data_IF_372574788501
#
_entry.id   IF_372574788501
#
_cell.length_a   1.000
_cell.length_b   1.000
_cell.length_c   1.000
_cell.angle_alpha   90.00
_cell.angle_beta   90.00
_cell.angle_gamma   90.00
#
_symmetry.space_group_name_H-M   'P 1'
#
loop_
_entity.id
_entity.type
_entity.pdbx_description
1 polymer ?
#
# COMPACT_ATOMS: atom_id res chain seq x y z
N UNK A 1 48.96 -20.91 55.56
CA UNK A 1 49.02 -22.36 56.24
C UNK A 1 47.66 -22.49 56.67
N UNK A 2 46.27 -23.05 56.22
CA UNK A 2 45.99 -24.64 55.50
C UNK A 2 44.93 -25.32 56.67
N UNK A 3 44.10 -25.08 55.60
CA UNK A 3 42.67 -26.46 56.59
C UNK A 3 42.36 -26.07 57.80
N UNK A 4 40.85 -26.52 57.85
CA UNK A 4 39.49 -27.41 56.73
C UNK A 4 39.03 -27.77 57.73
N UNK A 5 37.67 -28.46 57.09
CA UNK A 5 36.87 -29.05 58.28
C UNK A 5 36.57 -28.08 58.93
N UNK A 6 34.56 -28.20 58.92
CA UNK A 6 33.89 -29.18 58.62
C UNK A 6 32.18 -28.62 58.75
N UNK A 7 31.64 -28.87 57.28
CA UNK A 7 30.04 -29.02 57.08
C UNK A 7 29.03 -28.32 58.02
N UNK A 8 28.52 -27.54 57.10
CA UNK A 8 27.07 -27.80 56.89
C UNK A 8 26.41 -27.33 55.43
N UNK A 9 26.04 -28.16 54.80
CA UNK A 9 25.14 -27.81 53.92
C UNK A 9 23.84 -27.62 53.91
N UNK A 10 23.41 -26.01 53.90
CA UNK A 10 21.82 -25.94 53.43
C UNK A 10 22.23 -24.64 51.86
N UNK A 11 21.46 -25.49 50.97
CA UNK A 11 20.92 -25.11 49.44
C UNK A 11 20.04 -23.86 49.67
N UNK A 12 20.08 -23.33 49.20
CA UNK A 12 19.19 -22.03 49.29
C UNK A 12 18.94 -21.70 47.52
N UNK A 13 18.11 -22.75 47.16
CA UNK A 13 17.77 -22.54 45.72
C UNK A 13 17.44 -21.05 45.46
N UNK A 14 18.22 -20.64 44.63
CA UNK A 14 17.40 -19.01 43.92
C UNK A 14 16.72 -19.85 42.67
N UNK A 15 15.42 -19.60 42.81
CA UNK A 15 14.34 -19.87 41.79
C UNK A 15 14.70 -18.28 40.85
N UNK A 16 15.24 -18.51 40.10
CA UNK A 16 14.88 -17.77 39.01
C UNK A 16 13.76 -17.23 38.14
N UNK A 17 12.90 -16.68 38.30
CA UNK A 17 11.31 -16.36 37.71
C UNK A 17 12.17 -16.16 36.78
N UNK A 18 12.60 -16.60 35.12
CA UNK A 18 12.06 -15.92 34.14
C UNK A 18 10.61 -15.63 34.46
N UNK A 19 9.99 -14.22 34.23
CA UNK A 19 8.98 -14.18 33.80
C UNK A 19 9.04 -13.93 32.67
N UNK A 20 8.72 -14.79 32.16
CA UNK A 20 8.28 -14.46 30.43
C UNK A 20 6.84 -13.61 30.11
N UNK A 21 8.00 -12.44 29.67
CA UNK A 21 6.68 -11.68 29.54
C UNK A 21 6.94 -11.88 27.78
N UNK A 22 6.03 -12.67 27.50
CA UNK A 22 5.07 -12.98 26.14
C UNK A 22 4.59 -11.66 25.87
N UNK A 23 4.96 -11.55 23.94
CA UNK A 23 4.77 -10.28 23.66
C UNK A 23 3.11 -10.30 24.23
N UNK A 24 3.07 -8.90 24.10
CA UNK A 24 1.97 -8.44 24.61
C UNK A 24 1.14 -8.65 23.75
N UNK A 25 0.02 -9.32 24.06
CA UNK A 25 -1.00 -9.35 22.47
C UNK A 25 -1.73 -8.02 22.47
N UNK A 26 -1.36 -7.20 21.44
CA UNK A 26 -1.78 -5.90 21.67
C UNK A 26 -3.37 -6.28 20.33
N UNK A 27 -4.29 -6.44 21.18
CA UNK A 27 -5.35 -6.77 20.46
C UNK A 27 -6.05 -5.48 19.23
N UNK A 28 -5.93 -6.65 17.94
CA UNK A 28 -6.43 -5.61 16.89
C UNK A 28 -7.67 -4.71 17.15
N UNK A 29 -7.63 -3.36 17.14
CA UNK A 29 -8.58 -2.81 17.82
C UNK A 29 -8.92 -1.70 16.50
N UNK A 30 -10.40 -1.92 15.97
CA UNK A 30 -11.02 -0.68 15.35
C UNK A 30 -11.70 0.15 15.87
N UNK A 31 -11.63 1.30 16.65
CA UNK A 31 -11.97 2.43 17.12
C UNK A 31 -12.77 3.50 16.55
N UNK A 32 -13.98 3.73 16.54
CA UNK A 32 -14.49 4.95 15.83
C UNK A 32 -13.91 5.88 16.68
N UNK A 33 -13.78 7.44 15.81
CA UNK A 33 -13.12 8.46 16.55
C UNK A 33 -14.59 9.16 16.64
N UNK A 34 -15.02 9.10 18.38
CA UNK A 34 -15.99 9.76 19.00
C UNK A 34 -15.65 11.25 18.76
N UNK A 35 -14.72 11.92 18.13
CA UNK A 35 -14.80 12.79 18.35
C UNK A 35 -15.35 14.45 16.85
N UNK A 36 -14.95 12.74 15.59
CA UNK A 36 -15.63 13.42 14.98
C UNK A 36 -17.00 13.77 14.44
N UNK A 37 -17.80 14.24 13.81
CA UNK A 37 -19.42 14.45 13.47
C UNK A 37 -19.87 13.18 13.35
N UNK A 38 -21.33 13.26 14.02
CA UNK A 38 -21.82 11.89 14.45
C UNK A 38 -22.96 11.51 12.53
N UNK A 39 -22.00 12.32 11.29
CA UNK A 39 -21.99 12.09 10.00
C UNK A 39 -20.97 10.95 9.80
N UNK A 40 -20.17 10.91 10.67
CA UNK A 40 -18.74 10.53 10.09
C UNK A 40 -18.05 8.79 10.82
N UNK A 41 -19.67 8.86 12.04
CA UNK A 41 -19.14 7.94 12.73
C UNK A 41 -19.72 6.38 12.07
N UNK A 42 -19.40 5.03 11.94
CA UNK A 42 -19.65 3.94 12.02
C UNK A 42 -20.10 3.07 12.99
N UNK A 43 -20.31 2.46 12.89
CA UNK A 43 -21.45 1.38 14.00
C UNK A 43 -20.21 0.26 14.17
N UNK A 44 -19.48 -0.38 14.78
CA UNK A 44 -18.58 -1.39 14.98
C UNK A 44 -19.50 -2.53 15.34
N UNK A 45 -20.09 -3.78 14.86
CA UNK A 45 -20.35 -4.96 15.32
C UNK A 45 -19.30 -6.12 15.30
N UNK A 46 -19.90 -7.08 15.36
CA UNK A 46 -19.34 -8.67 15.39
C UNK A 46 -20.01 -9.86 14.80
N UNK A 47 -19.45 -10.77 13.78
CA UNK A 47 -19.85 -11.66 13.33
C UNK A 47 -19.91 -12.85 14.46
N UNK A 48 -20.59 -13.64 14.14
CA UNK A 48 -20.25 -14.80 15.42
C UNK A 48 -18.38 -15.67 15.02
N UNK A 49 -17.86 -15.42 14.27
CA UNK A 49 -16.77 -15.41 14.34
C UNK A 49 -15.72 -14.90 14.86
N UNK A 50 -16.34 -13.87 15.36
CA UNK A 50 -15.44 -12.60 15.84
C UNK A 50 -14.80 -11.35 15.25
N UNK A 51 -14.77 -11.57 13.87
CA UNK A 51 -14.37 -10.48 12.69
C UNK A 51 -15.35 -9.60 13.14
N UNK A 52 -14.65 -8.56 13.11
CA UNK A 52 -15.21 -7.24 13.12
C UNK A 52 -16.12 -6.50 11.94
N UNK A 53 -17.11 -5.98 12.31
CA UNK A 53 -18.14 -5.72 10.97
C UNK A 53 -18.39 -4.04 11.27
N UNK A 54 -17.73 -3.36 9.89
CA UNK A 54 -17.86 -1.97 10.22
C UNK A 54 -19.08 -1.87 9.33
N UNK A 55 -20.15 -1.15 10.35
CA UNK A 55 -21.57 -0.73 9.95
C UNK A 55 -21.11 0.61 9.42
N UNK A 56 -20.98 1.12 8.02
CA UNK A 56 -20.44 2.49 7.64
C UNK A 56 -21.94 3.41 7.37
N UNK A 57 -21.21 4.56 7.84
CA UNK A 57 -22.10 5.89 7.99
C UNK A 57 -23.22 5.99 6.70
N UNK A 58 -24.04 6.13 6.84
CA UNK A 58 -25.59 6.21 5.99
C UNK A 58 -25.46 7.47 5.77
N UNK A 59 -25.01 8.40 5.77
CA UNK A 59 -24.71 10.64 5.66
C UNK A 59 -24.20 9.82 4.42
N UNK A 60 -24.36 9.85 2.84
CA UNK A 60 -24.24 9.95 2.20
C UNK A 60 -23.63 11.29 1.27
N UNK A 61 -22.72 11.17 0.75
CA UNK A 61 -22.61 12.62 -0.49
C UNK A 61 -23.70 12.78 -1.26
N UNK A 62 -23.11 13.35 -2.43
CA UNK A 62 -24.28 13.64 -3.72
C UNK A 62 -23.65 12.22 -4.68
N UNK A 63 -22.38 12.25 -4.65
CA UNK A 63 -22.07 11.21 -5.73
C UNK A 63 -21.93 9.86 -4.50
N UNK A 64 -22.80 9.49 -3.37
CA UNK A 64 -22.44 8.42 -2.52
C UNK A 64 -20.84 7.97 -1.84
N UNK A 65 -20.55 9.22 -1.81
CA UNK A 65 -19.18 8.93 -0.50
C UNK A 65 -20.26 8.70 0.72
N UNK A 66 -19.16 7.64 1.13
CA UNK A 66 -19.50 7.24 2.94
C UNK A 66 -18.51 7.72 3.33
N UNK A 67 -17.99 8.37 4.13
CA UNK A 67 -16.50 9.15 5.17
C UNK A 67 -16.89 8.63 6.55
N UNK A 68 -16.16 7.72 6.66
CA UNK A 68 -15.85 7.27 8.34
C UNK A 68 -14.47 7.39 8.79
N UNK A 69 -14.33 7.77 10.21
CA UNK A 69 -13.81 8.36 11.04
C UNK A 69 -13.26 7.25 12.07
N UNK A 70 -12.30 6.83 12.25
CA UNK A 70 -11.53 5.71 13.25
C UNK A 70 -10.19 6.63 14.00
N UNK A 71 -10.35 6.46 15.42
CA UNK A 71 -8.95 6.51 15.90
C UNK A 71 -8.00 6.03 15.95
N UNK A 72 -8.22 4.84 15.46
CA UNK A 72 -7.59 3.52 15.13
C UNK A 72 -8.34 2.36 14.52
N UNK A 73 -7.68 1.95 13.07
CA UNK A 73 -7.89 1.05 12.57
C UNK A 73 -7.02 -0.43 12.39
N UNK A 74 -7.20 -1.11 13.16
CA UNK A 74 -6.49 -2.60 12.53
C UNK A 74 -6.94 -3.47 12.50
N UNK A 75 -6.43 -4.46 11.55
CA UNK A 75 -6.95 -6.16 10.74
C UNK A 75 -6.45 -6.90 10.87
N UNK A 76 -7.13 -7.53 11.84
CA UNK A 76 -6.40 -9.04 12.11
C UNK A 76 -6.08 -10.25 11.07
N UNK A 77 -5.74 -11.21 11.73
CA UNK A 77 -5.69 -12.43 10.74
C UNK A 77 -7.50 -12.75 10.48
N UNK A 78 -8.52 -12.67 10.63
CA UNK A 78 -10.31 -13.09 10.38
C UNK A 78 -10.58 -11.94 9.88
N UNK A 79 -9.82 -10.97 9.08
CA UNK A 79 -10.17 -9.94 8.12
C UNK A 79 -11.33 -8.83 9.05
N UNK A 80 -12.06 -8.04 8.22
CA UNK A 80 -13.06 -6.97 8.44
C UNK A 80 -14.26 -7.23 7.30
N UNK A 81 -15.08 -7.37 8.12
CA UNK A 81 -16.14 -6.77 6.85
C UNK A 81 -16.72 -5.44 6.93
N UNK A 82 -16.82 -4.59 5.76
CA UNK A 82 -17.15 -3.07 5.40
C UNK A 82 -18.94 -3.55 5.33
N UNK A 83 -19.65 -3.32 6.28
CA UNK A 83 -21.25 -3.26 5.21
C UNK A 83 -22.00 -2.59 5.14
N UNK A 84 -21.90 -2.53 3.55
CA UNK A 84 -22.44 -1.69 2.72
C UNK A 84 -24.13 -2.15 2.28
N UNK A 85 -24.44 -3.31 3.05
CA UNK A 85 -25.49 -3.57 2.10
C UNK A 85 -26.79 -3.04 2.79
N UNK A 86 -27.76 -2.62 2.06
CA UNK A 86 -29.48 -2.50 2.24
C UNK A 86 -30.22 -4.10 2.77
N UNK A 87 -29.49 -5.10 2.49
CA UNK A 87 -30.57 -6.02 2.02
C UNK A 87 -29.72 -7.55 3.50
N UNK A 88 -29.85 -8.39 4.15
CA UNK A 88 -29.36 -9.56 4.83
C UNK A 88 -28.62 -10.43 3.69
N UNK A 89 -27.84 -10.77 3.99
CA UNK A 89 -27.12 -11.67 3.53
C UNK A 89 -26.39 -13.20 3.65
N UNK A 90 -25.13 -13.56 3.21
CA UNK A 90 -23.91 -13.94 3.53
C UNK A 90 -22.81 -13.60 3.24
N UNK A 91 -21.78 -13.30 3.91
CA UNK A 91 -20.45 -12.90 3.97
C UNK A 91 -19.45 -13.77 3.58
N UNK A 92 -18.68 -13.75 1.93
CA UNK A 92 -18.04 -14.19 1.70
C UNK A 92 -16.78 -14.52 2.59
N UNK A 93 -16.72 -13.35 3.48
CA UNK A 93 -15.32 -13.61 4.72
C UNK A 93 -15.78 -14.41 5.41
N UNK A 94 -16.68 -14.29 6.29
CA UNK A 94 -17.05 -15.17 7.24
C UNK A 94 -17.67 -16.32 7.18
N UNK A 95 -18.32 -16.62 6.17
CA UNK A 95 -19.41 -17.81 5.45
C UNK A 95 -20.54 -17.41 6.28
N UNK A 96 -21.06 -16.33 6.93
CA UNK A 96 -21.88 -16.06 7.98
C UNK A 96 -23.27 -15.38 7.44
N UNK A 97 -24.46 -15.71 7.74
CA UNK A 97 -25.49 -14.85 7.32
C UNK A 97 -25.41 -13.48 8.48
N UNK A 98 -25.17 -12.30 7.42
CA UNK A 98 -25.03 -11.09 8.23
C UNK A 98 -26.71 -10.16 7.92
N UNK A 99 -26.95 -9.01 8.58
CA UNK A 99 -27.69 -8.15 8.58
C UNK A 99 -27.63 -7.10 7.26
N UNK A 100 -28.48 -5.92 7.05
CA UNK A 100 -28.30 -5.07 6.53
C UNK A 100 -27.33 -4.18 7.63
N UNK A 101 -26.48 -3.23 6.65
CA UNK A 101 -26.67 -1.82 7.59
C UNK A 101 -27.71 -1.14 7.71
N UNK A 102 -28.11 -0.67 9.22
CA UNK A 102 -29.05 -0.20 9.48
C UNK A 102 -28.86 1.33 9.46
N UNK A 103 -27.71 2.27 9.02
CA UNK A 103 -27.42 3.10 8.74
C UNK A 103 -28.15 3.80 7.25
N UNK A 104 -28.29 2.56 6.55
CA UNK A 104 -28.18 3.00 4.76
C UNK A 104 -29.50 2.94 4.20
N UNK A 105 -29.98 4.33 4.80
CA UNK A 105 -32.06 4.45 4.57
C UNK A 105 -31.86 4.75 3.52
N UNK A 106 -30.95 5.38 2.80
CA UNK A 106 -30.60 5.97 1.70
C UNK A 106 -29.98 5.08 0.50
N UNK A 107 -29.43 3.98 0.24
CA UNK A 107 -29.09 2.89 -0.81
C UNK A 107 -27.71 3.06 -0.15
N UNK A 108 -27.22 2.15 -0.52
CA UNK A 108 -25.54 1.79 -0.32
C UNK A 108 -24.76 2.53 -1.09
N UNK A 109 -23.76 2.78 -0.40
CA UNK A 109 -22.74 3.49 -0.76
C UNK A 109 -22.12 3.44 -2.28
N UNK A 110 -21.74 4.23 -2.85
CA UNK A 110 -20.45 3.72 -4.09
C UNK A 110 -18.87 4.34 -3.79
N UNK A 111 -18.55 5.18 -3.01
CA UNK A 111 -17.03 5.31 -2.85
C UNK A 111 -17.29 4.89 -0.93
N UNK A 112 -16.82 4.24 -0.73
CA UNK A 112 -16.40 4.34 0.79
C UNK A 112 -14.71 4.92 1.50
N UNK A 113 -14.99 5.73 2.52
CA UNK A 113 -13.64 6.45 2.58
C UNK A 113 -13.77 5.92 4.25
N UNK A 114 -12.52 5.37 4.58
CA UNK A 114 -12.15 4.48 6.51
C UNK A 114 -10.63 5.62 6.44
N UNK A 115 -11.23 6.44 7.09
CA UNK A 115 -10.12 7.88 7.68
C UNK A 115 -9.30 7.29 8.92
N UNK A 116 -8.55 7.00 9.05
CA UNK A 116 -7.78 7.15 10.73
C UNK A 116 -7.59 8.55 10.97
N UNK A 117 -7.89 9.30 11.99
CA UNK A 117 -7.48 10.59 12.76
C UNK A 117 -6.65 10.26 13.48
N UNK A 118 -6.30 9.02 14.27
CA UNK A 118 -5.43 9.07 15.36
C UNK A 118 -4.18 8.82 15.01
N UNK A 119 -2.84 9.14 16.30
CA UNK A 119 -1.60 8.73 16.22
C UNK A 119 -0.84 7.25 15.60
N UNK A 120 -1.17 6.37 15.63
CA UNK A 120 -0.75 5.26 15.53
C UNK A 120 -1.02 4.80 13.75
N UNK A 121 0.09 4.12 13.36
CA UNK A 121 -0.04 3.14 12.20
C UNK A 121 -1.07 2.27 12.09
N UNK A 122 -1.74 1.67 11.04
CA UNK A 122 -2.37 0.95 10.67
C UNK A 122 -1.90 -0.57 10.06
N UNK A 123 -2.20 -1.50 10.62
CA UNK A 123 -1.86 -2.77 10.84
C UNK A 123 -3.23 -3.52 10.62
N UNK A 124 -2.77 -4.31 8.91
CA UNK A 124 -3.65 -4.69 8.10
C UNK A 124 -3.14 -6.45 7.91
N UNK A 125 -4.08 -6.81 8.72
CA UNK A 125 -2.92 -8.70 8.47
C UNK A 125 -4.14 -9.90 8.06
N UNK A 126 -5.10 -8.87 7.28
CA UNK A 126 -5.98 -9.91 6.65
C UNK A 126 -7.06 -9.24 5.55
N UNK A 127 -8.22 -9.71 5.10
CA UNK A 127 -9.25 -9.83 4.24
C UNK A 127 -9.93 -8.44 4.54
N UNK A 128 -10.44 -7.77 3.44
CA UNK A 128 -11.25 -6.53 3.70
C UNK A 128 -12.56 -6.98 2.66
N UNK A 129 -13.34 -7.14 3.30
CA UNK A 129 -14.73 -7.38 2.57
C UNK A 129 -15.95 -6.69 2.58
N UNK A 130 -16.55 -5.96 1.44
CA UNK A 130 -17.31 -5.32 1.21
C UNK A 130 -18.90 -6.24 1.06
N UNK A 131 -19.10 -6.35 2.05
CA UNK A 131 -20.43 -6.63 2.23
C UNK A 131 -21.74 -6.19 1.69
N UNK A 132 -22.65 -6.63 0.81
CA UNK A 132 -23.21 -6.05 -0.08
C UNK A 132 -22.86 -5.24 -1.40
N UNK A 133 -23.72 -4.05 -1.26
CA UNK A 133 -23.60 -3.54 -2.90
C UNK A 133 -21.53 -2.89 -3.09
N UNK A 134 -21.22 -3.96 -4.51
CA UNK A 134 -20.05 -3.52 -4.46
C UNK A 134 -19.62 -1.64 -4.52
N UNK A 135 -18.36 -1.26 -4.46
CA UNK A 135 -17.92 -0.05 -4.33
C UNK A 135 -16.74 0.35 -4.35
N UNK A 136 -16.51 1.85 -4.53
CA UNK A 136 -14.93 1.92 -4.64
C UNK A 136 -14.34 1.79 -2.87
N UNK A 137 -13.10 1.55 -2.36
CA UNK A 137 -12.57 1.72 -0.91
C UNK A 137 -11.59 2.46 -1.11
N UNK A 138 -11.34 3.49 -0.30
CA UNK A 138 -10.33 4.52 0.27
C UNK A 138 -9.99 3.97 1.90
N UNK A 139 -8.76 3.64 1.66
CA UNK A 139 -8.11 3.36 2.97
C UNK A 139 -7.10 4.38 3.47
N UNK A 140 -7.49 5.78 4.36
CA UNK A 140 -6.36 6.56 4.77
C UNK A 140 -5.97 6.49 6.15
N UNK A 141 -4.59 6.25 5.97
CA UNK A 141 -3.96 6.81 7.75
C UNK A 141 -3.02 7.55 7.26
N UNK A 142 -2.59 9.25 7.91
CA UNK A 142 -1.53 9.73 7.65
C UNK A 142 -0.24 9.32 8.12
N UNK A 143 -0.45 8.86 9.18
CA UNK A 143 0.64 8.22 9.92
C UNK A 143 1.50 6.63 9.27
N UNK A 144 0.83 6.28 8.94
CA UNK A 144 1.27 5.27 7.88
C UNK A 144 0.46 3.50 7.95
N UNK A 145 0.69 3.20 6.75
CA UNK A 145 -0.25 1.46 6.55
C UNK A 145 0.83 0.71 6.67
N UNK A 146 0.58 -0.37 7.22
CA UNK A 146 1.36 -1.64 7.32
C UNK A 146 0.37 -2.87 6.52
N UNK A 147 0.64 -3.20 5.75
CA UNK A 147 -0.14 -4.17 5.06
C UNK A 147 0.67 -5.76 5.27
N UNK A 148 0.53 -6.94 5.43
CA UNK A 148 0.92 -7.96 5.56
C UNK A 148 -0.20 -9.55 5.39
N UNK A 149 -0.31 -9.32 4.10
CA UNK A 149 -1.15 -10.80 4.06
C UNK A 149 -2.98 -9.86 3.63
N UNK A 150 -2.72 -8.66 3.80
CA UNK A 150 -3.85 -8.18 3.45
C UNK A 150 -4.21 -8.62 1.84
N UNK A 151 -5.95 -8.70 1.56
CA UNK A 151 -6.57 -8.57 0.72
C UNK A 151 -8.19 -7.69 0.73
N UNK A 152 -8.55 -7.86 -0.40
CA UNK A 152 -9.88 -7.25 -0.77
C UNK A 152 -11.20 -7.78 -1.64
N UNK A 153 -11.79 -8.22 -0.86
CA UNK A 153 -13.15 -8.97 -1.66
C UNK A 153 -14.07 -7.87 -1.87
N UNK A 154 -14.95 -7.75 -3.09
CA UNK A 154 -16.14 -7.14 -3.40
C UNK A 154 -15.78 -5.47 -3.73
N UNK A 155 -14.35 -5.44 -3.79
CA UNK A 155 -14.00 -4.04 -3.93
C UNK A 155 -13.98 -3.95 -5.73
N UNK A 156 -14.47 -2.68 -5.60
CA UNK A 156 -14.35 -2.37 -7.35
C UNK A 156 -12.81 -1.69 -7.76
N UNK A 157 -12.52 -0.21 -7.21
CA UNK A 157 -11.37 0.41 -7.07
C UNK A 157 -10.85 -0.02 -5.45
N UNK A 158 -9.52 -0.01 -5.40
CA UNK A 158 -8.49 0.37 -3.86
C UNK A 158 -7.64 1.30 -4.23
N UNK A 159 -8.26 2.40 -3.21
CA UNK A 159 -7.01 3.26 -3.09
C UNK A 159 -6.39 3.29 -1.49
N UNK A 160 -5.20 3.24 -1.07
CA UNK A 160 -4.70 2.96 -0.16
C UNK A 160 -3.54 3.96 0.14
N UNK A 161 -4.30 5.03 0.86
CA UNK A 161 -3.35 6.24 1.20
C UNK A 161 -3.06 6.74 2.52
N UNK A 162 -1.80 7.57 2.32
CA UNK A 162 -0.82 8.09 3.88
C UNK A 162 -1.15 9.30 3.87
N UNK A 163 -2.94 10.07 3.75
CA UNK A 163 -2.91 11.19 4.23
C UNK A 163 -4.22 11.48 4.54
N UNK A 164 -4.42 12.86 5.09
CA UNK A 164 -5.48 13.23 5.46
C UNK A 164 -6.94 13.83 4.17
N UNK A 165 -8.01 13.56 4.29
CA UNK A 165 -8.69 13.44 3.22
C UNK A 165 -9.55 15.31 3.78
N UNK A 166 -9.11 15.60 2.22
CA UNK A 166 -10.02 17.34 2.30
C UNK A 166 -11.25 17.13 1.21
N UNK A 167 -12.05 18.17 1.91
CA UNK A 167 -13.47 17.70 0.70
C UNK A 167 -13.77 19.25 0.44
N UNK A 168 -14.32 19.43 -0.82
CA UNK A 168 -15.35 20.48 -1.22
C UNK A 168 -16.39 20.43 -0.87
N UNK A 169 -16.75 20.97 0.21
CA UNK A 169 -18.07 20.63 0.23
C UNK A 169 -18.75 18.89 0.92
N UNK A 170 -19.34 18.52 0.63
CA UNK A 170 -19.54 17.01 0.96
C UNK A 170 -18.83 16.06 0.13
N UNK A 171 -17.71 16.54 -0.90
CA UNK A 171 -17.31 15.36 -1.80
C UNK A 171 -15.67 15.66 -1.22
N UNK A 172 -15.04 14.39 -1.76
CA UNK A 172 -13.68 14.12 -1.51
C UNK A 172 -13.14 15.18 -2.95
N UNK A 173 -12.07 15.86 -2.37
CA UNK A 173 -11.07 16.74 -3.85
C UNK A 173 -10.05 15.72 -3.50
N UNK A 174 -8.98 15.88 -2.23
CA UNK A 174 -7.99 15.31 -2.74
C UNK A 174 -6.92 14.95 -1.01
N UNK A 175 -6.26 14.40 -1.06
CA UNK A 175 -5.89 14.00 0.13
C UNK A 175 -4.52 14.78 0.37
N UNK A 176 -4.15 15.59 1.39
CA UNK A 176 -2.85 16.08 1.67
C UNK A 176 -1.98 15.32 2.43
N UNK A 177 -0.59 14.79 1.49
CA UNK A 177 0.10 13.31 1.86
C UNK A 177 0.80 13.66 3.20
N UNK A 178 0.36 12.70 4.16
CA UNK A 178 1.19 12.51 5.47
C UNK A 178 2.78 11.77 5.14
N UNK A 179 3.55 12.13 6.71
CA UNK A 179 5.16 11.67 6.42
C UNK A 179 4.71 10.25 6.65
N UNK A 180 3.92 9.27 6.46
CA UNK A 180 3.69 7.75 6.93
C UNK A 180 4.09 7.41 5.85
N UNK A 181 4.43 6.02 5.80
CA UNK A 181 4.88 5.30 4.63
C UNK A 181 3.94 3.86 4.55
N UNK A 182 3.52 3.40 3.33
CA UNK A 182 3.34 1.85 2.88
C UNK A 182 3.78 0.97 3.00
N UNK A 183 3.95 0.01 3.71
CA UNK A 183 4.85 -1.21 3.89
C UNK A 183 4.11 -2.21 3.84
N UNK A 184 4.12 -2.72 2.50
CA UNK A 184 3.74 -4.17 2.10
C UNK A 184 5.01 -4.91 2.98
N UNK A 185 4.66 -5.77 3.55
CA UNK A 185 5.04 -6.88 4.49
C UNK A 185 5.15 -8.15 3.73
N UNK A 186 5.98 -9.13 4.03
CA UNK A 186 6.48 -10.69 3.27
C UNK A 186 5.29 -11.44 2.98
N UNK A 187 3.93 -11.22 3.65
CA UNK A 187 2.68 -11.42 3.30
C UNK A 187 2.22 -11.59 2.14
N UNK A 188 2.59 -10.15 1.41
CA UNK A 188 2.16 -9.48 0.39
C UNK A 188 0.22 -8.41 0.75
N UNK A 189 0.42 -8.27 -0.57
CA UNK A 189 -0.96 -7.42 -0.91
C UNK A 189 -1.42 -7.94 -1.95
N UNK A 190 -3.08 -9.18 -1.75
CA UNK A 190 -4.07 -9.06 -2.87
C UNK A 190 -4.78 -8.71 -3.26
N UNK A 191 -4.57 -8.01 -4.06
CA UNK A 191 -5.18 -7.12 -4.75
C UNK A 191 -6.43 -7.57 -6.32
N UNK A 192 -6.03 -8.70 -6.28
CA UNK A 192 -6.20 -9.77 -7.42
C UNK A 192 -8.18 -9.74 -7.93
N UNK A 193 -8.82 -9.64 -7.11
CA UNK A 193 -9.75 -8.77 -7.06
C UNK A 193 -10.82 -7.83 -7.68
N UNK A 194 -9.33 -6.97 -7.46
CA UNK A 194 -9.94 -5.36 -7.20
C UNK A 194 -9.16 -4.77 -8.69
N UNK A 195 -10.20 -3.72 -9.76
CA UNK A 195 -10.31 -3.67 -10.83
C UNK A 195 -8.75 -3.25 -11.03
N UNK A 196 -8.61 -1.96 -10.29
CA UNK A 196 -7.82 -0.61 -10.33
C UNK A 196 -7.28 -0.49 -8.71
N UNK A 197 -5.82 -1.10 -8.44
CA UNK A 197 -5.01 -0.70 -6.98
C UNK A 197 -4.36 0.62 -6.93
N UNK A 198 -4.17 1.49 -5.93
CA UNK A 198 -3.45 2.54 -5.92
C UNK A 198 -2.96 3.09 -4.29
N UNK A 199 -1.60 2.97 -4.64
CA UNK A 199 -0.73 2.93 -3.29
C UNK A 199 0.65 4.20 -3.12
N UNK A 200 -0.58 5.33 -2.23
CA UNK A 200 -0.40 6.53 -2.44
C UNK A 200 0.27 7.26 -1.12
N UNK A 201 1.85 7.47 -1.21
CA UNK A 201 1.80 7.77 -0.08
C UNK A 201 3.55 8.77 -0.07
N UNK A 202 3.68 9.10 1.08
CA UNK A 202 5.22 9.87 1.28
C UNK A 202 6.84 8.63 0.60
N UNK A 203 6.27 7.10 1.07
CA UNK A 203 7.37 6.33 1.05
C UNK A 203 6.41 5.20 0.49
N UNK A 204 7.09 3.75 -0.44
CA UNK A 204 6.39 2.91 -0.61
C UNK A 204 7.32 1.88 -0.31
N UNK A 205 7.57 1.27 1.22
CA UNK A 205 8.66 0.06 0.82
C UNK A 205 7.59 -1.52 0.84
N UNK A 206 8.44 -2.07 -0.37
CA UNK A 206 7.78 -3.64 -0.89
C UNK A 206 8.40 -4.49 -0.39
N UNK A 207 8.41 -5.31 0.34
CA UNK A 207 8.62 -6.48 0.70
C UNK A 207 8.28 -7.78 1.17
N UNK A 208 7.46 -7.81 -0.03
CA UNK A 208 6.26 -9.13 -0.60
C UNK A 208 5.52 -8.50 -1.87
N UNK A 209 4.65 -10.11 -2.06
CA UNK A 209 4.08 -9.54 -3.48
C UNK A 209 3.17 -8.66 -3.86
N UNK A 210 2.51 -8.28 -4.78
CA UNK A 210 1.42 -7.81 -4.99
C UNK A 210 1.18 -8.40 -6.47
N UNK A 211 -0.33 -8.67 -5.71
CA UNK A 211 -0.89 -9.11 -7.43
C UNK A 211 -1.71 -8.33 -7.43
N UNK A 212 -1.89 -7.61 -8.56
CA UNK A 212 -3.48 -6.78 -9.23
C UNK A 212 -4.00 -7.39 -10.05
N UNK A 213 -5.08 -6.51 -10.55
CA UNK A 213 -6.17 -7.41 -11.20
C UNK A 213 -5.69 -6.71 -12.85
N UNK A 214 -6.38 -5.97 -13.10
CA UNK A 214 -6.19 -4.97 -14.39
C UNK A 214 -5.51 -3.65 -14.22
N UNK A 215 -4.96 -3.05 -12.86
CA UNK A 215 -3.98 -1.72 -12.84
C UNK A 215 -3.81 -1.59 -11.26
N UNK A 216 -1.83 -1.79 -11.12
CA UNK A 216 -1.39 -1.57 -10.43
C UNK A 216 -0.40 -0.31 -10.62
N UNK A 217 -0.97 0.61 -9.63
CA UNK A 217 0.01 2.68 -9.05
C UNK A 217 0.47 2.25 -8.04
N UNK A 218 1.83 2.91 -8.05
CA UNK A 218 2.54 3.22 -6.70
C UNK A 218 2.75 5.06 -7.19
N UNK A 219 2.06 5.46 -6.13
CA UNK A 219 2.67 7.16 -6.28
C UNK A 219 3.21 7.30 -5.18
N UNK A 220 4.14 8.17 -5.18
CA UNK A 220 4.95 9.20 -4.10
C UNK A 220 5.20 9.95 -4.33
N UNK A 221 4.77 11.29 -3.13
CA UNK A 221 5.01 12.81 -2.89
C UNK A 221 4.94 12.90 -1.68
N UNK A 222 5.16 14.37 -1.83
CA UNK A 222 4.47 14.72 0.06
C UNK A 222 4.30 16.07 0.12
N UNK A 223 3.01 16.47 -0.64
CA UNK A 223 1.99 17.46 -1.27
C UNK A 223 0.71 16.92 -0.87
N UNK A 224 0.34 16.67 -2.44
CA UNK A 224 -1.49 16.41 -2.52
C UNK A 224 -1.30 15.09 -3.33
N UNK A 225 -2.47 14.26 -3.27
CA UNK A 225 -3.00 13.30 -4.10
C UNK A 225 -4.03 13.98 -4.48
N UNK A 226 -4.66 14.53 -5.75
CA UNK A 226 -5.86 14.65 -6.22
C UNK A 226 -7.11 13.19 -6.63
N UNK A 227 -8.35 13.16 -5.98
CA UNK A 227 -8.78 12.17 -6.05
C UNK A 227 -9.34 11.91 -7.20
N UNK A 228 -9.97 12.90 -7.94
CA UNK A 228 -10.26 12.83 -9.16
C UNK A 228 -9.98 12.74 -10.70
N UNK A 229 -8.49 13.50 -10.48
CA UNK A 229 -7.47 13.26 -11.34
C UNK A 229 -6.51 11.93 -11.28
N UNK A 230 -5.95 11.86 -10.19
CA UNK A 230 -4.97 10.93 -9.75
C UNK A 230 -4.24 11.39 -9.78
N UNK A 231 -4.13 12.44 -9.90
CA UNK A 231 -1.96 13.26 -9.76
C UNK A 231 -1.65 13.74 -8.50
N UNK A 232 -0.24 13.22 -8.23
CA UNK A 232 0.29 13.02 -7.41
C UNK A 232 1.10 14.59 -7.18
N UNK A 233 1.63 15.19 -6.20
CA UNK A 233 1.88 16.56 -6.22
C UNK A 233 3.32 16.53 -5.39
N UNK A 234 4.32 17.05 -4.80
CA UNK A 234 5.43 17.45 -4.27
C UNK A 234 5.43 18.49 -3.87
N UNK A 235 6.33 19.32 -2.97
CA UNK A 235 6.80 20.14 -2.24
C UNK A 235 8.51 20.23 -2.72
N UNK A 236 9.11 21.59 -2.93
CA UNK A 236 10.56 21.75 -3.16
C UNK A 236 10.97 20.75 -2.05
N UNK A 237 12.38 20.64 -2.32
CA UNK A 237 13.66 19.76 -1.73
C UNK A 237 13.67 20.43 -0.24
N UNK A 238 13.76 19.76 0.64
CA UNK A 238 14.33 20.50 1.70
C UNK A 238 15.45 19.82 2.60
N UNK A 239 15.88 20.45 3.69
CA UNK A 239 16.80 20.22 4.33
C UNK A 239 16.71 19.11 5.56
N UNK A 240 15.58 18.37 5.26
CA UNK A 240 15.04 17.40 6.11
C UNK A 240 15.20 15.95 5.03
N UNK A 241 15.40 16.03 3.67
CA UNK A 241 15.24 15.39 2.32
C UNK A 241 16.69 14.72 2.19
N UNK A 242 17.73 15.43 2.23
CA UNK A 242 19.72 15.26 2.01
C UNK A 242 19.50 14.10 1.83
N UNK A 243 18.89 13.12 2.57
CA UNK A 243 19.27 11.80 2.80
C UNK A 243 18.60 10.54 2.30
N UNK A 244 17.75 11.07 1.35
CA UNK A 244 16.45 10.20 0.99
C UNK A 244 17.02 10.19 -0.61
N UNK A 245 16.85 8.88 -1.01
CA UNK A 245 17.47 8.37 -2.36
C UNK A 245 16.21 7.87 -3.39
N UNK A 246 15.79 7.06 -2.88
CA UNK A 246 14.34 6.43 -2.85
C UNK A 246 12.71 6.50 -2.05
N UNK A 247 12.02 7.03 -3.20
CA UNK A 247 10.63 6.94 -2.59
C UNK A 247 10.22 5.67 -2.85
N UNK A 248 9.96 5.13 -3.99
CA UNK A 248 10.03 3.71 -3.93
C UNK A 248 11.23 2.85 -3.29
N UNK A 249 10.71 1.64 -2.32
CA UNK A 249 12.20 0.64 -2.60
C UNK A 249 11.13 -0.82 -2.28
N UNK A 250 11.34 -1.51 -3.38
CA UNK A 250 11.07 -2.84 -3.39
C UNK A 250 12.39 -3.68 -2.94
N UNK A 251 12.08 -4.56 -2.38
CA UNK A 251 12.88 -5.58 -2.33
C UNK A 251 12.91 -6.91 -2.99
N UNK A 252 14.27 -7.60 -3.34
CA UNK A 252 14.00 -8.89 -4.30
C UNK A 252 13.00 -10.33 -3.27
N UNK A 253 12.45 -9.94 -2.43
CA UNK A 253 11.33 -10.75 -1.82
C UNK A 253 9.94 -10.62 -2.59
N UNK A 254 10.08 -9.28 -3.26
CA UNK A 254 8.54 -9.01 -3.42
C UNK A 254 8.36 -9.51 -4.81
N UNK A 255 7.63 -9.58 -5.69
CA UNK A 255 6.91 -9.49 -7.15
C UNK A 255 5.76 -8.52 -7.25
N UNK A 256 5.61 -7.55 -8.31
CA UNK A 256 4.81 -6.88 -8.58
C UNK A 256 4.00 -7.61 -10.28
N UNK A 257 2.68 -7.85 -9.85
CA UNK A 257 2.26 -8.50 -10.55
C UNK A 257 0.44 -7.87 -11.36
N UNK A 258 0.38 -7.22 -12.93
CA UNK A 258 -0.96 -6.34 -13.04
C UNK A 258 -0.98 -6.85 -14.31
N UNK A 259 -2.21 -6.27 -14.83
CA UNK A 259 -2.75 -5.93 -15.83
C UNK A 259 -1.53 -4.82 -16.33
N UNK A 260 -1.62 -3.91 -16.19
CA UNK A 260 -0.23 -2.62 -16.22
C UNK A 260 -0.15 -2.14 -14.68
N UNK A 261 1.23 -1.71 -14.68
CA UNK A 261 1.88 -1.22 -13.63
C UNK A 261 2.29 0.08 -14.07
N UNK A 262 2.30 0.87 -13.44
CA UNK A 262 2.67 2.40 -13.18
C UNK A 262 3.41 2.87 -11.65
N UNK A 263 4.53 3.43 -12.24
CA UNK A 263 5.27 3.96 -10.57
C UNK A 263 5.64 5.20 -10.62
N UNK A 264 5.35 6.23 -9.92
CA UNK A 264 5.43 7.37 -9.95
C UNK A 264 6.40 7.72 -8.82
N UNK A 265 7.75 8.47 -8.59
CA UNK A 265 8.27 9.24 -7.37
C UNK A 265 8.19 10.74 -8.11
N UNK A 266 7.06 11.66 -7.33
CA UNK A 266 7.34 12.92 -7.94
C UNK A 266 7.97 13.97 -7.03
N UNK A 267 8.56 13.37 -5.44
CA UNK A 267 9.03 14.36 -5.65
C UNK A 267 10.97 14.94 -6.05
N UNK A 268 11.48 15.89 -6.00
CA UNK A 268 12.61 16.00 -6.97
C UNK A 268 13.47 15.40 -5.72
N UNK A 269 14.51 14.73 -6.80
CA UNK A 269 15.35 13.57 -5.73
C UNK A 269 15.08 12.48 -5.60
N UNK A 270 14.66 11.96 -5.60
CA UNK A 270 13.36 10.88 -4.72
C UNK A 270 12.75 9.75 -6.00
N UNK A 271 13.90 8.66 -6.14
CA UNK A 271 14.31 7.99 -7.23
C UNK A 271 12.82 6.54 -6.76
N UNK A 272 13.11 5.51 -8.22
CA UNK A 272 12.36 4.11 -7.55
C UNK A 272 13.69 2.99 -7.72
N UNK A 273 13.58 2.44 -6.58
CA UNK A 273 14.28 1.45 -6.65
C UNK A 273 13.72 0.25 -6.18
N UNK A 274 13.60 -1.21 -7.13
CA UNK A 274 12.97 -2.62 -7.21
C UNK A 274 14.33 -3.43 -8.13
N UNK A 275 14.31 -4.23 -7.05
CA UNK A 275 14.87 -5.64 -7.06
C UNK A 275 13.85 -6.70 -7.03
N UNK A 276 12.23 -6.49 -7.39
CA UNK A 276 11.16 -6.74 -6.89
C UNK A 276 11.19 -7.79 -8.64
N UNK A 277 10.94 -8.23 -8.86
CA UNK A 277 10.09 -9.09 -10.24
C UNK A 277 8.99 -8.61 -10.82
N UNK A 278 8.96 -7.25 -11.85
CA UNK A 278 7.49 -7.06 -12.24
C UNK A 278 7.31 -7.27 -14.15
N UNK A 279 5.61 -8.10 -13.69
CA UNK A 279 4.97 -8.31 -14.90
C UNK A 279 4.08 -7.63 -15.23
N UNK A 280 3.65 -6.85 -16.18
CA UNK A 280 2.41 -6.54 -16.54
C UNK A 280 2.08 -7.28 -17.98
N UNK A 281 1.34 -7.84 -17.74
CA UNK A 281 0.08 -8.78 -18.63
C UNK A 281 -0.82 -8.49 -19.66
N UNK A 282 -1.35 -7.04 -19.70
CA UNK A 282 -1.95 -6.41 -20.89
C UNK A 282 -1.72 -5.66 -21.43
N UNK A 283 -1.09 -4.87 -20.70
CA UNK A 283 -1.02 -3.36 -21.07
C UNK A 283 0.87 -2.83 -20.41
N UNK A 284 1.01 -1.98 -20.50
CA UNK A 284 2.46 -1.25 -20.41
C UNK A 284 2.79 -1.26 -18.78
N UNK A 285 4.31 -1.26 -18.71
CA UNK A 285 4.62 -1.12 -17.30
C UNK A 285 5.71 0.59 -17.88
N UNK A 286 5.27 1.09 -17.04
CA UNK A 286 5.99 2.82 -17.10
C UNK A 286 6.45 3.08 -15.25
N UNK A 287 7.22 3.58 -15.42
CA UNK A 287 8.32 4.29 -14.00
C UNK A 287 8.83 5.72 -14.49
N UNK A 288 8.05 6.99 -13.35
CA UNK A 288 8.62 8.01 -13.94
C UNK A 288 9.29 8.52 -12.61
N UNK A 289 10.54 8.75 -12.17
CA UNK A 289 10.93 9.19 -11.36
C UNK A 289 11.37 10.65 -11.37
N UNK A 290 11.15 11.68 -10.52
CA UNK A 290 11.99 12.78 -10.28
C UNK A 290 13.40 12.43 -9.47
N UNK A 291 13.57 11.59 -9.54
CA UNK A 291 15.42 11.13 -9.14
C UNK A 291 15.94 9.91 -9.95
N UNK A 292 16.50 9.05 -9.44
CA UNK A 292 16.96 8.11 -9.84
C UNK A 292 15.77 6.45 -9.87
N UNK A 293 15.89 5.76 -11.06
CA UNK A 293 15.76 4.40 -11.58
C UNK A 293 16.49 3.40 -11.32
N UNK A 294 16.16 2.28 -10.33
CA UNK A 294 17.01 1.25 -10.29
C UNK A 294 16.42 0.12 -10.35
N UNK A 295 16.69 -0.63 -11.32
CA UNK A 295 15.61 -1.70 -11.61
C UNK A 295 16.20 -3.28 -12.18
N UNK A 296 15.86 -4.40 -11.91
CA UNK A 296 16.20 -5.35 -11.92
C UNK A 296 15.41 -6.14 -13.23
N UNK A 297 14.43 -6.95 -13.15
CA UNK A 297 13.82 -7.96 -13.76
C UNK A 297 12.50 -6.97 -14.13
N UNK A 298 11.85 -6.74 -15.24
CA UNK A 298 10.73 -6.23 -15.97
C UNK A 298 10.26 -7.08 -16.92
N UNK A 299 9.37 -7.38 -16.82
CA UNK A 299 8.39 -7.94 -18.21
C UNK A 299 7.22 -7.50 -18.64
N UNK A 300 7.04 -6.81 -19.91
CA UNK A 300 5.75 -6.25 -20.53
C UNK A 300 5.39 -6.38 -21.18
N UNK A 301 3.85 -7.17 -21.62
CA UNK A 301 3.07 -8.08 -22.67
C UNK A 301 2.88 -6.82 -23.59
N UNK A 302 3.69 -5.25 -23.26
CA UNK A 302 3.52 -4.48 -24.40
C UNK A 302 4.80 -3.95 -24.41
N UNK A 303 4.60 -2.30 -23.89
CA UNK A 303 5.96 -1.77 -24.14
C UNK A 303 6.39 -1.26 -22.30
N UNK A 304 7.47 -1.01 -22.70
CA UNK A 304 7.88 -0.73 -20.71
C UNK A 304 8.69 0.91 -21.30
N UNK A 305 7.92 1.64 -20.47
CA UNK A 305 8.63 2.95 -20.35
C UNK A 305 9.03 3.08 -19.19
N UNK A 306 10.60 4.07 -18.60
CA UNK A 306 11.64 4.08 -17.91
C UNK A 306 11.94 5.70 -18.01
N UNK A 307 10.98 6.75 -17.06
CA UNK A 307 11.71 8.03 -17.16
C UNK A 307 12.33 8.74 -15.80
N UNK A 308 13.73 8.79 -16.03
CA UNK A 308 14.71 9.23 -14.69
C UNK A 308 14.84 10.80 -14.78
N UNK A 309 14.31 11.62 -14.06
CA UNK A 309 15.06 13.27 -13.66
C UNK A 309 16.56 12.91 -13.44
N UNK A 310 17.09 11.98 -13.20
CA UNK A 310 18.55 11.69 -12.92
C UNK A 310 18.95 10.38 -13.73
N UNK A 311 19.52 9.22 -13.20
CA UNK A 311 20.25 8.44 -13.86
C UNK A 311 18.82 6.68 -13.80
N UNK A 312 19.43 6.14 -14.83
CA UNK A 312 18.66 5.10 -14.99
C UNK A 312 19.51 3.80 -14.78
N UNK A 313 19.81 2.87 -13.91
CA UNK A 313 20.60 1.88 -13.85
C UNK A 313 19.79 0.15 -14.04
N UNK A 314 20.01 -0.54 -14.54
CA UNK A 314 19.40 -1.45 -15.05
C UNK A 314 19.89 -2.97 -14.94
N UNK A 315 19.90 -3.80 -13.35
CA UNK A 315 20.78 -4.30 -13.09
C UNK A 315 19.83 -5.90 -13.36
N UNK A 316 19.04 -6.29 -14.35
CA UNK A 316 18.43 -7.01 -14.77
C UNK A 316 17.94 -7.61 -16.02
N UNK A 317 16.86 -8.22 -16.08
CA UNK A 317 16.57 -8.18 -17.95
C UNK A 317 15.41 -7.33 -17.86
N UNK A 318 15.31 -6.47 -18.86
CA UNK A 318 14.19 -5.94 -19.22
C UNK A 318 13.69 -6.79 -20.30
N UNK A 319 12.43 -6.83 -20.58
CA UNK A 319 11.23 -7.56 -21.41
C UNK A 319 10.37 -6.90 -21.58
N UNK A 320 10.36 -6.61 -22.75
CA UNK A 320 8.38 -6.09 -23.45
C UNK A 320 8.42 -6.97 -24.72
N UNK A 321 7.37 -7.17 -25.05
CA UNK A 321 7.02 -7.74 -26.31
C UNK A 321 6.69 -6.55 -27.25
N UNK A 322 6.31 -5.10 -26.43
CA UNK A 322 6.22 -4.02 -27.21
C UNK A 322 7.30 -3.25 -27.73
N UNK A 323 7.63 -1.86 -27.40
CA UNK A 323 9.26 -1.21 -27.37
C UNK A 323 9.43 -1.01 -26.18
N UNK A 324 10.82 -0.81 -25.82
CA UNK A 324 11.15 -0.27 -24.76
C UNK A 324 11.64 1.13 -24.87
N UNK A 325 11.27 2.07 -24.07
CA UNK A 325 11.97 3.21 -23.58
C UNK A 325 13.01 3.61 -22.06
N UNK A 326 14.16 4.09 -22.88
CA UNK A 326 14.24 4.56 -21.23
C UNK A 326 15.19 5.86 -21.76
N UNK A 327 14.37 6.49 -20.92
CA UNK A 327 15.02 8.43 -21.02
C UNK A 327 15.81 8.80 -19.80
N UNK A 328 16.67 9.38 -19.42
CA UNK A 328 17.21 10.32 -18.49
C UNK A 328 18.11 11.05 -18.69
N UNK A 329 17.76 12.12 -17.38
CA UNK A 329 18.60 13.62 -17.68
C UNK A 329 20.18 14.06 -17.27
N UNK A 330 20.20 12.43 -16.83
CA UNK A 330 21.77 12.17 -16.21
C UNK A 330 22.36 10.93 -17.53
N UNK A 331 22.51 10.18 -16.67
CA UNK A 331 23.31 8.80 -16.74
C UNK A 331 22.36 7.41 -17.55
N UNK A 332 22.44 6.51 -18.43
CA UNK A 332 22.11 5.21 -18.36
C UNK A 332 22.85 4.29 -18.39
N UNK A 333 22.92 2.87 -17.18
CA UNK A 333 23.75 2.07 -17.14
C UNK A 333 22.91 0.71 -16.95
N UNK A 334 23.46 0.25 -18.31
CA UNK A 334 22.92 -1.64 -18.23
C UNK A 334 23.79 -2.35 -17.83
N UNK A 335 23.81 -2.15 -16.56
CA UNK A 335 24.74 -3.38 -16.05
C UNK A 335 24.61 -4.45 -15.70
N UNK A 336 24.95 -5.24 -17.12
CA UNK A 336 25.30 -6.76 -16.67
C UNK A 336 23.75 -7.32 -17.35
N UNK A 337 22.93 -6.19 -17.76
CA UNK A 337 21.60 -6.47 -17.99
C UNK A 337 21.40 -7.09 -19.17
N UNK A 338 20.40 -7.28 -19.34
CA UNK A 338 19.36 -7.29 -21.10
C UNK A 338 18.62 -6.61 -21.63
N UNK A 339 18.09 -6.23 -22.12
CA UNK A 339 17.12 -5.07 -22.98
C UNK A 339 17.02 -6.14 -24.51
N UNK A 340 15.16 -6.37 -24.19
CA UNK A 340 14.88 -7.19 -25.26
C UNK A 340 12.95 -6.87 -26.11
N UNK A 341 13.51 -5.88 -26.85
CA UNK A 341 12.01 -5.18 -27.43
C UNK A 341 12.20 -5.25 -28.88
N UNK A 342 11.08 -5.18 -29.41
CA UNK A 342 10.76 -4.65 -30.85
C UNK A 342 11.90 -3.59 -31.37
N UNK A 343 11.24 -2.56 -30.71
CA UNK A 343 12.35 -1.14 -31.04
C UNK A 343 13.14 -1.36 -29.53
N UNK A 344 14.33 -0.69 -29.23
CA UNK A 344 14.33 0.48 -28.08
C UNK A 344 15.42 1.64 -28.36
N UNK A 345 14.36 2.71 -27.58
CA UNK A 345 15.00 3.87 -27.54
C UNK A 345 15.61 4.23 -26.05
N UNK A 346 16.81 4.62 -26.25
CA UNK A 346 17.81 4.71 -24.96
C UNK A 346 18.28 6.56 -24.80
N UNK A 347 17.53 7.15 -24.29
CA UNK A 347 18.74 8.84 -24.30
C UNK A 347 19.38 8.71 -22.52
N UNK A 348 20.26 9.13 -22.56
CA UNK A 348 20.68 9.43 -21.71
C UNK A 348 21.67 10.78 -22.22
N UNK A 349 21.35 11.72 -20.91
CA UNK A 349 21.73 13.49 -21.51
C UNK A 349 23.45 13.31 -21.59
N UNK A 350 24.19 12.58 -20.08
CA UNK A 350 25.70 12.97 -19.75
C UNK A 350 26.20 11.52 -20.55
N UNK A 351 25.73 10.57 -19.89
CA UNK A 351 26.39 8.84 -20.20
C UNK A 351 25.56 8.13 -20.10
N UNK A 352 25.82 6.67 -21.45
CA UNK A 352 25.48 5.85 -21.51
C UNK A 352 26.12 5.26 -21.77
N UNK A 353 26.49 3.72 -20.53
CA UNK A 353 26.89 2.68 -20.31
C UNK A 353 26.09 1.34 -20.70
N UNK A 354 26.49 0.48 -21.61
CA UNK A 354 26.05 -0.91 -22.20
C UNK A 354 27.40 -1.54 -21.80
N UNK A 355 27.10 -2.15 -20.73
CA UNK A 355 28.30 -3.74 -20.19
C UNK A 355 27.03 -4.63 -20.41
N UNK A 356 26.06 -4.81 -20.80
CA UNK A 356 24.93 -5.83 -21.25
C UNK A 356 24.51 -5.62 -22.48
N UNK A 357 23.40 -7.01 -22.59
CA UNK A 357 23.03 -7.18 -23.92
C UNK A 357 21.68 -6.86 -24.51
N UNK A 358 21.38 -6.36 -25.82
CA UNK A 358 20.45 -5.11 -26.23
C UNK A 358 20.00 -6.60 -27.68
N UNK A 359 18.93 -6.83 -27.82
CA UNK A 359 18.41 -7.59 -28.57
C UNK A 359 17.03 -6.62 -28.84
N UNK A 360 16.74 -6.07 -30.20
CA UNK A 360 15.47 -5.68 -31.24
C UNK A 360 15.22 -6.51 -32.30
#
# INVERSE_FOLDING_TARGET
MLNFLKHLICRLLVFVTFLNSGPLAIASEIVVDSSAAGANQAIIDRANNGTSIVNISGNLSENGLSHNKFSQFDIDDKGVVINNSTEFGVSNLTGSTLYNNPLLTKGAASVILNEVTGGDVSKLYGYTEIFGQKADYIFANPQGIMCDGCGFINTDRLTMVTGSAEKSGDELSHFNIGAGAINIGESGLDASMVSAAELVSKFANINGSIVGKDELAIKTGDKQYDYVTGDITSDNITASDTDITYAVDASNFGSMYAGKIDIIASKDGFGVKSEADMYSSVAGLTITAAGDIAVKNISSATDIDLEAANSIEVNGAISAAGDASLNATDSIDVASGSLVANNIDIQAANDLDINGTIYS
#
